data_IF_670176504451
#
_entry.id   IF_670176504451
#
_cell.length_a   1.000
_cell.length_b   1.000
_cell.length_c   1.000
_cell.angle_alpha   90.00
_cell.angle_beta   90.00
_cell.angle_gamma   90.00
#
_symmetry.space_group_name_H-M   'P 1'
#
loop_
_entity.id
_entity.type
_entity.pdbx_description
1 polymer ?
#
# COMPACT_ATOMS: atom_id res chain seq x y z
N UNK A 1 1.50 -52.59 -48.34
CA UNK A 1 0.74 -52.13 -47.23
C UNK A 1 1.33 -53.22 -46.22
N UNK A 2 1.25 -52.39 -45.08
CA UNK A 2 1.81 -52.62 -43.68
C UNK A 2 3.03 -53.43 -43.52
N UNK A 3 3.93 -52.73 -42.81
CA UNK A 3 4.26 -52.19 -41.28
C UNK A 3 4.73 -53.28 -40.48
N UNK A 4 5.86 -53.18 -40.13
CA UNK A 4 6.64 -53.08 -38.74
C UNK A 4 7.30 -54.35 -38.25
N UNK A 5 8.59 -53.34 -37.90
CA UNK A 5 9.83 -53.95 -37.15
C UNK A 5 11.15 -53.36 -37.14
N UNK A 6 10.77 -52.61 -36.48
CA UNK A 6 11.76 -50.71 -35.91
C UNK A 6 12.20 -51.16 -34.26
N UNK A 7 13.03 -51.97 -33.64
CA UNK A 7 13.70 -51.61 -32.73
C UNK A 7 15.10 -52.73 -32.89
N UNK A 8 16.56 -51.85 -32.58
CA UNK A 8 16.84 -51.66 -31.29
C UNK A 8 18.16 -51.58 -32.32
N UNK A 9 19.20 -50.71 -31.87
CA UNK A 9 20.02 -50.29 -31.04
C UNK A 9 20.67 -49.18 -30.76
N UNK A 10 21.71 -48.16 -30.25
CA UNK A 10 21.87 -47.41 -29.19
C UNK A 10 23.38 -47.02 -30.08
N UNK A 11 23.22 -45.76 -30.03
CA UNK A 11 24.62 -44.48 -29.83
C UNK A 11 24.46 -43.37 -29.06
N UNK A 12 24.58 -44.09 -27.66
CA UNK A 12 24.82 -42.71 -26.65
C UNK A 12 25.49 -41.99 -26.74
N UNK A 13 25.25 -40.33 -27.56
CA UNK A 13 26.32 -39.20 -27.85
C UNK A 13 26.03 -38.69 -26.70
N UNK A 14 26.53 -38.01 -25.33
CA UNK A 14 26.51 -37.63 -24.01
C UNK A 14 26.36 -36.29 -25.11
N UNK A 15 25.13 -35.32 -24.68
CA UNK A 15 25.08 -33.77 -25.08
C UNK A 15 24.54 -33.68 -23.67
N UNK A 16 25.30 -32.73 -22.36
CA UNK A 16 25.26 -32.78 -21.41
C UNK A 16 23.72 -32.15 -21.06
N UNK A 17 23.22 -32.22 -19.75
CA UNK A 17 22.69 -31.20 -19.21
C UNK A 17 22.92 -30.20 -19.12
N UNK A 18 21.95 -29.04 -19.75
CA UNK A 18 22.13 -27.82 -18.61
C UNK A 18 20.43 -27.28 -19.04
N UNK A 19 19.85 -27.01 -18.40
CA UNK A 19 18.24 -26.55 -17.80
C UNK A 19 18.83 -25.25 -17.46
N UNK A 20 19.32 -24.13 -18.58
CA UNK A 20 19.00 -23.17 -18.31
C UNK A 20 17.45 -23.08 -17.86
N UNK A 21 17.14 -22.91 -16.58
CA UNK A 21 16.21 -22.74 -15.74
C UNK A 21 15.78 -20.85 -16.42
N UNK A 22 14.68 -20.93 -17.68
CA UNK A 22 14.30 -19.09 -17.67
C UNK A 22 13.32 -19.01 -16.47
N UNK A 23 14.43 -18.21 -15.88
CA UNK A 23 13.28 -17.74 -14.65
C UNK A 23 12.60 -16.76 -15.89
N UNK A 24 11.19 -16.98 -15.59
CA UNK A 24 9.97 -16.00 -15.99
C UNK A 24 10.83 -14.59 -15.41
N UNK A 25 11.50 -14.00 -16.16
CA UNK A 25 11.39 -12.98 -15.79
C UNK A 25 10.03 -12.24 -16.22
N UNK A 26 9.26 -12.41 -14.99
CA UNK A 26 8.18 -11.68 -15.11
C UNK A 26 8.93 -9.89 -14.43
N UNK A 27 8.34 -9.10 -15.24
CA UNK A 27 8.98 -8.22 -15.56
C UNK A 27 8.74 -7.32 -13.78
N UNK A 28 10.12 -7.24 -13.22
CA UNK A 28 10.23 -5.88 -12.29
C UNK A 28 9.21 -4.83 -12.78
N UNK A 29 7.75 -4.97 -12.77
CA UNK A 29 6.98 -3.62 -12.56
C UNK A 29 7.77 -2.71 -11.50
N UNK A 30 8.74 -1.52 -11.38
CA UNK A 30 8.87 -1.02 -11.00
C UNK A 30 6.96 -0.65 -10.16
N UNK A 31 6.97 -0.94 -9.00
CA UNK A 31 6.18 -0.57 -8.54
C UNK A 31 7.07 0.46 -7.47
N UNK A 32 6.61 1.56 -7.68
CA UNK A 32 6.72 3.24 -6.84
C UNK A 32 7.04 2.68 -5.74
N UNK A 33 8.33 2.50 -4.97
CA UNK A 33 7.74 2.10 -3.20
C UNK A 33 6.89 3.15 -2.44
N UNK A 34 5.76 3.02 -2.43
CA UNK A 34 5.18 3.74 -1.81
C UNK A 34 6.02 4.16 -0.14
N UNK A 35 6.98 5.20 0.10
CA UNK A 35 6.90 5.11 1.57
C UNK A 35 6.36 5.12 2.24
N UNK A 36 5.19 6.30 2.32
CA UNK A 36 4.40 6.47 3.63
C UNK A 36 2.57 5.87 3.02
N UNK A 37 2.55 5.60 3.74
CA UNK A 37 0.74 5.55 3.99
C UNK A 37 -0.05 6.61 4.88
N UNK A 38 -0.94 7.70 4.70
CA UNK A 38 -1.27 8.62 5.17
C UNK A 38 -2.82 8.19 5.50
N UNK A 39 -2.90 7.59 6.19
CA UNK A 39 -4.53 6.74 6.38
C UNK A 39 -5.31 8.03 7.38
N UNK A 40 -6.42 8.33 6.67
CA UNK A 40 -6.76 9.10 7.13
C UNK A 40 -8.55 8.81 8.15
N UNK A 41 -8.40 9.32 9.30
CA UNK A 41 -9.40 8.59 9.80
C UNK A 41 -10.31 9.85 10.75
N UNK A 42 -11.58 9.50 10.27
CA UNK A 42 -12.62 10.28 10.06
C UNK A 42 -14.07 9.86 10.33
N UNK A 43 -14.94 10.87 10.34
CA UNK A 43 -16.42 10.43 10.11
C UNK A 43 -17.57 11.96 10.22
N UNK A 44 -18.74 11.37 9.50
CA UNK A 44 -19.25 12.70 9.14
C UNK A 44 -19.98 13.88 10.34
N UNK A 45 -19.96 13.37 11.42
CA UNK A 45 -20.22 13.69 12.42
C UNK A 45 -18.99 14.64 13.19
N UNK A 46 -17.86 14.11 13.07
CA UNK A 46 -16.55 14.31 13.66
C UNK A 46 -16.19 16.16 13.14
N UNK A 47 -16.60 17.28 14.36
CA UNK A 47 -16.16 18.44 14.49
C UNK A 47 -14.41 18.87 13.77
N UNK A 48 -13.30 17.39 14.56
CA UNK A 48 -12.27 17.93 14.06
C UNK A 48 -11.75 17.81 12.80
N UNK A 49 -12.95 16.99 11.92
CA UNK A 49 -12.74 16.58 10.39
C UNK A 49 -12.77 17.69 9.86
N UNK A 50 -14.20 18.49 10.07
CA UNK A 50 -14.60 19.47 9.64
C UNK A 50 -13.43 20.75 9.23
N UNK A 51 -12.53 20.75 10.60
CA UNK A 51 -11.49 21.89 10.32
C UNK A 51 -10.06 20.98 10.01
N UNK A 52 -9.91 20.01 9.95
CA UNK A 52 -8.85 19.28 8.78
C UNK A 52 -9.09 19.34 7.84
N UNK A 53 -10.31 19.35 7.62
CA UNK A 53 -10.74 18.50 5.81
C UNK A 53 -10.07 19.29 5.16
N UNK A 54 -9.79 21.32 4.90
CA UNK A 54 -9.60 21.75 3.80
C UNK A 54 -7.89 21.98 3.83
N UNK A 55 -6.99 21.73 4.98
CA UNK A 55 -5.80 21.72 4.93
C UNK A 55 -5.13 20.61 4.30
N UNK A 56 -5.74 19.20 4.51
CA UNK A 56 -5.64 18.05 3.87
C UNK A 56 -5.79 18.11 2.47
N UNK A 57 -6.65 18.89 2.16
CA UNK A 57 -7.34 18.63 0.81
C UNK A 57 -6.39 19.66 -0.22
N UNK A 58 -5.95 20.99 0.85
CA UNK A 58 -4.69 21.91 -0.20
C UNK A 58 -2.95 20.39 0.14
N UNK A 59 -3.11 19.76 0.74
CA UNK A 59 -1.88 19.13 1.12
C UNK A 59 -1.60 18.38 -0.16
N UNK A 60 -2.74 17.63 -0.03
CA UNK A 60 -2.95 16.28 -1.34
C UNK A 60 -2.23 16.63 -2.89
N UNK A 61 -2.81 17.86 -3.34
CA UNK A 61 -2.33 18.68 -4.74
C UNK A 61 -0.19 18.59 -4.23
N UNK A 62 0.02 19.27 -3.14
CA UNK A 62 1.60 19.51 -3.03
C UNK A 62 2.48 18.18 -2.84
N UNK A 63 1.67 17.09 -2.56
CA UNK A 63 2.44 16.17 -2.21
C UNK A 63 2.40 14.92 -3.30
N UNK A 64 1.79 14.96 -4.46
CA UNK A 64 1.59 14.40 -6.31
C UNK A 64 2.68 14.44 -6.75
N UNK A 65 3.18 12.87 -7.37
CA UNK A 65 4.81 12.91 -7.49
C UNK A 65 5.48 12.28 -6.46
N UNK A 66 4.82 12.33 -5.46
CA UNK A 66 5.65 11.77 -4.09
C UNK A 66 5.15 10.83 -3.75
N UNK A 67 5.88 9.91 -2.99
CA UNK A 67 5.62 8.05 -2.82
C UNK A 67 4.80 8.59 -1.66
N UNK A 68 3.52 9.19 -1.48
CA UNK A 68 2.69 9.24 -0.56
C UNK A 68 1.35 8.38 -1.04
N UNK A 69 0.76 6.75 -0.31
CA UNK A 69 -0.51 6.71 -0.60
C UNK A 69 -1.59 7.09 0.11
N UNK A 70 -2.42 7.76 -0.17
CA UNK A 70 -3.82 8.09 0.92
C UNK A 70 -4.75 6.97 1.36
N UNK A 71 -5.20 6.92 2.50
CA UNK A 71 -6.43 5.81 2.16
C UNK A 71 -7.57 6.07 3.69
N UNK A 72 -8.20 6.72 3.01
CA UNK A 72 -9.70 6.31 4.24
C UNK A 72 -9.94 5.32 4.97
N UNK A 73 -10.07 5.79 6.34
CA UNK A 73 -10.55 5.27 7.32
C UNK A 73 -12.33 6.12 7.77
N UNK A 74 -13.76 5.60 6.80
CA UNK A 74 -14.65 5.95 7.43
C UNK A 74 -15.34 5.29 8.52
N UNK A 75 -15.86 6.07 9.68
CA UNK A 75 -16.08 5.43 11.18
C UNK A 75 -17.73 6.62 11.17
N UNK A 76 -18.28 6.82 10.16
CA UNK A 76 -19.47 7.12 10.05
C UNK A 76 -20.70 6.01 10.24
N UNK A 77 -20.70 4.83 9.77
CA UNK A 77 -21.43 4.11 10.48
C UNK A 77 -21.09 2.35 10.36
N UNK A 78 -21.71 1.27 10.72
CA UNK A 78 -21.04 -0.19 11.26
C UNK A 78 -20.64 -0.31 9.29
N UNK A 79 -21.21 -0.02 8.74
CA UNK A 79 -20.77 -0.52 6.91
C UNK A 79 -19.76 0.20 7.07
N UNK A 80 -19.52 1.47 7.10
CA UNK A 80 -18.25 1.80 6.72
C UNK A 80 -17.17 1.68 7.88
N UNK A 81 -17.05 1.46 8.79
CA UNK A 81 -16.57 0.56 9.53
C UNK A 81 -15.63 -0.77 9.15
N UNK A 82 -17.17 -1.54 8.72
CA UNK A 82 -16.41 -3.18 8.19
C UNK A 82 -15.63 -3.22 7.21
N UNK A 83 -16.09 -1.93 6.00
CA UNK A 83 -15.32 -1.33 4.99
C UNK A 83 -13.81 -1.50 5.24
N UNK A 84 -14.07 -0.08 5.85
CA UNK A 84 -12.66 0.44 6.62
C UNK A 84 -11.63 -1.16 7.28
N UNK A 85 -12.38 -1.53 7.98
CA UNK A 85 -11.65 -2.69 8.79
C UNK A 85 -10.83 -3.62 7.25
N UNK A 86 -12.14 -3.90 7.12
CA UNK A 86 -11.46 -4.79 5.48
C UNK A 86 -10.31 -4.12 5.07
N UNK A 87 -10.33 -2.88 4.64
CA UNK A 87 -9.33 -2.24 3.50
C UNK A 87 -8.27 -2.32 4.84
N UNK A 88 -8.08 -2.17 5.62
CA UNK A 88 -7.00 -1.72 6.72
C UNK A 88 -6.32 -3.74 7.42
N UNK A 89 -7.13 -4.49 6.41
CA UNK A 89 -6.39 -5.99 6.40
C UNK A 89 -5.76 -6.01 5.53
N UNK A 90 -6.64 -5.60 4.12
CA UNK A 90 -5.74 -5.77 2.91
C UNK A 90 -4.61 -4.81 2.78
N UNK A 91 -4.45 -4.28 3.67
CA UNK A 91 -3.05 -3.15 3.67
C UNK A 91 -1.93 -3.30 5.14
N UNK A 92 -2.57 -4.79 5.29
CA UNK A 92 -1.69 -4.89 6.50
C UNK A 92 -1.72 -4.12 7.73
N UNK A 93 -3.04 -3.06 7.83
CA UNK A 93 -2.41 -2.45 9.24
C UNK A 93 -3.92 -2.75 9.79
N UNK A 94 -4.44 -4.04 9.89
CA UNK A 94 -5.38 -4.51 11.12
C UNK A 94 -5.57 -3.52 12.45
N UNK A 95 -3.97 -4.26 12.65
CA UNK A 95 -4.22 -4.33 14.86
C UNK A 95 -3.96 -2.46 14.49
N UNK A 96 -3.23 -1.56 13.61
CA UNK A 96 -2.73 0.20 13.62
C UNK A 96 -4.49 0.76 13.68
N UNK A 97 -4.89 0.02 12.85
CA UNK A 97 -6.96 0.44 12.81
C UNK A 97 -7.57 -0.12 13.95
N UNK A 98 -7.30 -1.29 14.42
CA UNK A 98 -8.18 -1.80 15.97
C UNK A 98 -7.42 -0.68 17.05
N UNK A 99 -6.11 -0.09 17.11
CA UNK A 99 -5.81 0.42 17.99
C UNK A 99 -5.92 1.90 18.24
N UNK A 100 -7.11 2.39 16.58
CA UNK A 100 -6.72 4.25 16.49
C UNK A 100 -8.60 4.04 16.46
N UNK A 101 -9.71 3.70 17.32
CA UNK A 101 -11.35 4.36 17.35
C UNK A 101 -11.65 5.04 17.27
N UNK A 102 -10.45 6.51 17.26
CA UNK A 102 -11.18 7.68 17.33
C UNK A 102 -10.83 8.51 16.09
N UNK A 103 -11.44 9.56 16.07
CA UNK A 103 -11.80 10.34 14.19
C UNK A 103 -10.90 11.71 14.28
N UNK A 104 -10.48 12.38 13.07
CA UNK A 104 -9.95 13.63 13.22
C UNK A 104 -8.53 14.00 13.20
N UNK A 105 -7.61 13.14 12.66
CA UNK A 105 -6.68 13.17 11.99
C UNK A 105 -5.75 12.20 11.10
N UNK A 106 -4.95 12.69 10.56
CA UNK A 106 -4.07 11.12 9.68
C UNK A 106 -2.83 10.47 9.91
N UNK A 107 -3.15 9.46 10.50
CA UNK A 107 -1.74 9.07 10.63
C UNK A 107 -0.21 9.04 9.24
N UNK A 108 0.53 9.16 9.40
CA UNK A 108 1.67 9.04 8.62
C UNK A 108 2.40 7.72 8.75
N UNK A 109 2.04 6.80 7.86
CA UNK A 109 2.29 5.37 8.43
C UNK A 109 3.70 4.69 7.22
N UNK A 110 4.39 4.56 7.55
CA UNK A 110 5.99 4.06 7.17
C UNK A 110 5.55 2.72 5.99
N UNK A 111 5.21 2.17 5.18
CA UNK A 111 4.73 1.44 4.52
C UNK A 111 5.57 -0.13 4.63
N UNK A 112 6.85 0.03 5.41
CA UNK A 112 7.98 -1.12 5.47
C UNK A 112 7.29 -1.87 6.53
N UNK A 113 7.55 -1.13 7.54
CA UNK A 113 7.11 -1.10 8.84
C UNK A 113 6.00 -1.40 9.60
N UNK A 114 5.09 -0.72 9.23
CA UNK A 114 3.95 -0.01 9.05
C UNK A 114 4.04 0.33 10.55
N UNK A 115 4.80 0.82 10.82
CA UNK A 115 4.64 1.80 12.17
C UNK A 115 4.86 3.25 11.76
N UNK A 116 3.85 4.02 12.84
CA UNK A 116 3.26 5.40 12.69
C UNK A 116 4.65 6.28 13.04
N UNK A 117 4.96 6.78 11.42
CA UNK A 117 5.96 8.28 12.06
C UNK A 117 5.66 9.43 12.32
N UNK A 118 4.43 10.15 11.87
CA UNK A 118 3.71 11.17 12.67
C UNK A 118 2.46 11.37 12.65
N UNK A 119 1.90 12.16 12.77
CA UNK A 119 0.57 12.50 13.07
C UNK A 119 -0.04 13.80 12.74
N UNK A 120 -0.83 14.23 11.82
CA UNK A 120 -1.35 15.22 11.00
C UNK A 120 -3.12 15.48 11.71
N UNK A 121 -3.06 16.52 12.15
CA UNK A 121 -4.60 17.29 13.30
C UNK A 121 -4.64 18.63 12.53
N UNK A 122 -6.24 19.01 12.92
CA UNK A 122 -6.55 19.96 13.01
C UNK A 122 -6.13 21.05 13.38
N UNK A 123 -4.61 20.88 14.19
CA UNK A 123 -4.10 22.31 14.95
C UNK A 123 -3.29 22.84 13.82
N UNK A 124 -2.50 21.96 12.97
CA UNK A 124 -1.52 21.82 11.81
C UNK A 124 -2.04 22.78 10.82
N UNK A 125 -1.86 23.56 9.99
CA UNK A 125 -1.95 23.90 8.61
C UNK A 125 -1.30 23.34 7.72
N UNK A 126 -1.70 23.73 6.51
CA UNK A 126 -1.18 23.01 5.18
C UNK A 126 0.45 23.10 5.12
N UNK A 127 1.15 24.03 5.18
CA UNK A 127 2.54 23.75 4.98
C UNK A 127 3.29 23.57 6.40
N UNK A 128 2.71 23.54 7.06
CA UNK A 128 3.37 22.49 8.56
C UNK A 128 3.40 21.03 8.07
N UNK A 129 1.98 20.64 7.93
CA UNK A 129 1.43 19.53 7.33
C UNK A 129 2.62 19.11 6.06
N UNK A 130 2.55 19.92 5.54
CA UNK A 130 3.52 19.37 4.52
C UNK A 130 4.68 19.42 4.93
N UNK A 131 5.62 20.27 5.15
CA UNK A 131 6.89 19.82 6.00
C UNK A 131 7.17 18.55 6.89
N UNK A 132 6.29 18.25 7.93
CA UNK A 132 6.08 16.63 8.58
C UNK A 132 5.98 15.91 7.87
N UNK A 133 5.16 15.45 6.51
CA UNK A 133 5.24 14.82 5.68
C UNK A 133 7.03 14.67 4.59
N UNK A 134 7.30 16.02 4.46
CA UNK A 134 8.80 15.76 3.98
C UNK A 134 9.74 15.24 4.62
N UNK A 135 9.77 15.26 6.04
CA UNK A 135 10.50 15.23 6.62
C UNK A 135 10.37 13.14 7.06
N UNK A 136 9.27 12.72 6.94
CA UNK A 136 9.43 11.23 7.08
C UNK A 136 9.28 10.54 5.41
N UNK A 137 9.62 11.22 4.66
CA UNK A 137 9.90 10.57 2.82
C UNK A 137 10.95 10.31 2.71
#
# INVERSE_FOLDING_TARGET
MMKKGLYLLAAIAIMAFVPQSVKAQCGEEEKSETKLVAAVFHSDYCGACKKMKPEVMALQPKLEGKNVEWVDFDFTSAETKAASKKRAADLGLSELYADNQSTGFVLLIDSESKETVAKLTSRQKTDEMYKIVIEKL
#
